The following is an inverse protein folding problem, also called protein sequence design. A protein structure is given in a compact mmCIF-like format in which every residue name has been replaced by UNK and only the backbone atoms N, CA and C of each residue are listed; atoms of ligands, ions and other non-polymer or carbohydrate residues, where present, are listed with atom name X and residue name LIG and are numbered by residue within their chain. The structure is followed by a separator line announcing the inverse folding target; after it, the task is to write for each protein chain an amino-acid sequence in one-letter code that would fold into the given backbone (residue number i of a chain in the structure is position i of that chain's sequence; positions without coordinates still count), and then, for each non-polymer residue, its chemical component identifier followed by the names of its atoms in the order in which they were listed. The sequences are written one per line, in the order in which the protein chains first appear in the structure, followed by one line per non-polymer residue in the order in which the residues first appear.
data_IF_790509732101
#
_entry.id   IF_790509732101
#
_cell.length_a   1.000
_cell.length_b   1.000
_cell.length_c   1.000
_cell.angle_alpha   90.00
_cell.angle_beta   90.00
_cell.angle_gamma   90.00
#
_symmetry.space_group_name_H-M   'P 1'
#
loop_
_entity.id
_entity.type
_entity.pdbx_description
1 polymer ?
#
# COMPACT_ATOMS: atom_id res chain seq x y z
N UNK A 1 1.00 -16.51 1.99
CA UNK A 1 0.56 -16.27 3.30
C UNK A 1 -0.40 -16.31 3.77
N UNK A 2 -1.17 -16.94 4.70
CA UNK A 2 -1.97 -16.85 5.28
C UNK A 2 -2.05 -16.38 6.59
N UNK A 3 -3.14 -15.43 7.22
CA UNK A 3 -3.66 -14.47 8.14
C UNK A 3 -2.84 -15.07 9.75
N UNK A 4 -2.98 -16.55 9.59
CA UNK A 4 -2.30 -17.44 11.06
C UNK A 4 -0.96 -16.76 11.10
N UNK A 5 -0.25 -17.39 10.21
CA UNK A 5 1.51 -17.07 9.81
C UNK A 5 1.35 -15.35 10.11
N UNK A 6 1.29 -14.18 9.71
CA UNK A 6 0.93 -13.19 10.30
C UNK A 6 0.92 -12.72 11.45
N UNK A 7 -0.27 -13.51 12.50
CA UNK A 7 -0.96 -13.55 13.30
C UNK A 7 -1.03 -14.66 14.06
N UNK A 8 -0.53 -15.66 14.89
CA UNK A 8 -0.26 -16.74 15.66
C UNK A 8 -1.42 -16.74 16.46
N UNK A 9 -1.38 -15.92 16.98
CA UNK A 9 -3.42 -16.03 17.63
C UNK A 9 -4.69 -16.31 17.11
N UNK A 10 -4.39 -16.15 15.97
CA UNK A 10 -5.53 -15.85 15.08
C UNK A 10 -5.42 -17.63 14.59
N UNK A 11 -6.94 -17.65 14.77
CA UNK A 11 -7.38 -19.06 14.03
C UNK A 11 -7.75 -19.16 12.50
N UNK A 12 -7.03 -18.61 11.56
CA UNK A 12 -7.73 -18.19 10.27
C UNK A 12 -6.78 -18.88 9.34
N UNK A 13 -7.12 -19.72 8.47
CA UNK A 13 -6.73 -19.98 6.74
C UNK A 13 -6.79 -19.03 5.93
N UNK A 14 -7.39 -17.89 6.05
CA UNK A 14 -7.49 -16.64 5.07
C UNK A 14 -6.17 -16.76 4.46
N UNK A 15 -6.23 -16.47 3.08
CA UNK A 15 -4.96 -16.23 2.47
C UNK A 15 -4.94 -14.40 2.37
N UNK A 16 -3.58 -14.19 2.98
CA UNK A 16 -3.32 -12.39 2.61
C UNK A 16 -2.90 -12.41 1.41
N UNK A 17 -3.39 -11.64 0.52
CA UNK A 17 -2.82 -10.47 -0.96
C UNK A 17 -2.66 -9.08 -0.97
N UNK A 18 -2.77 -8.44 0.46
CA UNK A 18 -2.15 -6.97 0.43
C UNK A 18 -2.66 -6.78 1.57
N UNK A 19 -2.00 -5.01 2.22
CA UNK A 19 -2.34 -4.20 3.25
C UNK A 19 -2.66 -3.14 2.42
N UNK A 20 -3.80 -2.47 2.92
CA UNK A 20 -3.74 -1.02 2.51
C UNK A 20 -4.50 -0.09 3.48
N UNK A 21 -3.70 0.72 3.39
CA UNK A 21 -4.28 2.78 4.85
C UNK A 21 -5.55 3.11 4.32
N UNK A 22 -5.64 2.66 3.01
CA UNK A 22 -7.26 3.44 2.05
C UNK A 22 -8.15 2.40 1.66
N UNK A 23 -9.86 2.59 2.24
CA UNK A 23 -10.88 1.86 1.99
C UNK A 23 -11.02 1.77 0.61
N UNK A 24 -10.71 2.49 -0.57
CA UNK A 24 -11.08 3.07 -2.10
C UNK A 24 -10.31 1.43 -2.41
N UNK A 25 -8.77 1.24 -2.15
CA UNK A 25 -7.86 0.24 -2.78
C UNK A 25 -8.45 -1.14 -1.95
N UNK A 26 -8.95 -1.53 -1.43
CA UNK A 26 -9.50 -3.25 -0.47
C UNK A 26 -9.70 -3.60 -1.89
N UNK A 27 -9.00 -4.91 -1.58
CA UNK A 27 -9.30 -6.05 -2.65
C UNK A 27 -9.59 -6.84 -1.78
N UNK A 28 -10.25 -8.07 -2.03
CA UNK A 28 -10.49 -9.48 -1.74
C UNK A 28 -9.38 -9.80 -1.30
N UNK A 29 -9.26 -10.52 0.38
CA UNK A 29 -7.69 -10.86 1.15
C UNK A 29 -6.96 -10.11 1.55
N UNK A 30 -7.36 -8.63 1.57
CA UNK A 30 -6.69 -7.20 2.09
C UNK A 30 -6.73 -7.88 3.36
N UNK A 31 -5.48 -6.97 4.19
CA UNK A 31 -6.18 -6.50 5.87
C UNK A 31 -6.19 -5.10 5.19
N UNK A 32 -7.22 -4.32 5.96
CA UNK A 32 -7.57 -2.99 6.58
C UNK A 32 -6.61 -2.37 7.65
N UNK A 33 -5.78 -1.40 7.47
CA UNK A 33 -4.86 -0.55 8.38
C UNK A 33 -4.89 0.98 8.18
N UNK A 34 -6.30 1.54 8.34
CA UNK A 34 -6.38 2.95 8.19
C UNK A 34 -5.30 3.74 9.41
N UNK A 35 -5.56 4.59 8.71
CA UNK A 35 -4.36 5.53 9.63
C UNK A 35 -5.31 6.62 9.89
N UNK A 36 -5.12 7.29 11.14
CA UNK A 36 -5.89 8.10 11.60
C UNK A 36 -5.98 10.18 10.55
N UNK A 37 -7.09 10.02 10.59
CA UNK A 37 -7.35 11.86 9.87
C UNK A 37 -7.84 12.37 10.69
N UNK A 38 -8.10 13.75 10.42
CA UNK A 38 -8.52 14.97 10.84
C UNK A 38 -10.07 14.93 11.06
N UNK A 39 -10.47 13.89 10.16
CA UNK A 39 -12.45 13.50 10.10
C UNK A 39 -12.19 12.30 10.22
N UNK A 40 -11.78 11.52 10.90
CA UNK A 40 -12.09 10.20 11.19
C UNK A 40 -12.93 10.10 12.19
N UNK A 41 -14.26 10.01 11.38
CA UNK A 41 -15.88 9.77 11.96
C UNK A 41 -16.04 8.38 11.67
N UNK A 42 -15.79 7.45 12.69
CA UNK A 42 -16.53 5.74 13.13
C UNK A 42 -16.65 5.08 12.14
N UNK A 43 -17.14 4.19 12.10
CA UNK A 43 -17.26 2.74 12.34
C UNK A 43 -17.21 2.57 10.29
N UNK A 44 -17.82 3.38 9.64
CA UNK A 44 -18.00 3.58 8.42
C UNK A 44 -16.82 2.95 7.54
N UNK A 45 -15.95 3.51 8.16
CA UNK A 45 -14.45 3.21 6.74
C UNK A 45 -14.27 1.58 7.11
N UNK A 46 -14.88 0.94 8.11
CA UNK A 46 -14.47 -0.45 8.80
C UNK A 46 -15.11 -1.32 7.82
N UNK A 47 -16.80 -0.78 7.90
CA UNK A 47 -17.77 -1.58 7.12
C UNK A 47 -17.76 -1.37 5.95
N UNK A 48 -16.88 -0.68 5.02
CA UNK A 48 -16.56 0.00 3.76
C UNK A 48 -15.86 -1.18 3.26
N UNK A 49 -14.87 -0.72 4.19
CA UNK A 49 -13.42 -1.77 3.60
C UNK A 49 -13.44 -3.50 3.86
N UNK A 50 -14.76 -4.09 4.91
CA UNK A 50 -15.19 -5.38 5.25
C UNK A 50 -15.77 -5.62 3.91
N UNK A 51 -16.85 -4.72 3.46
CA UNK A 51 -17.45 -5.14 2.48
C UNK A 51 -17.19 -5.50 1.35
N UNK A 52 -15.91 -4.41 1.15
CA UNK A 52 -14.98 -4.49 -0.53
C UNK A 52 -14.19 -6.21 0.15
N UNK A 53 -14.52 -6.70 0.77
CA UNK A 53 -12.90 -7.88 1.00
C UNK A 53 -12.24 -8.13 1.85
N UNK A 54 -12.39 -6.75 2.83
CA UNK A 54 -10.99 -6.87 3.64
C UNK A 54 -11.64 -8.10 4.74
N UNK A 55 -10.22 -9.15 5.10
CA UNK A 55 -10.24 -10.17 5.55
C UNK A 55 -9.99 -9.99 7.32
N UNK A 56 -8.98 -8.90 7.45
CA UNK A 56 -8.70 -8.47 9.13
C UNK A 56 -8.47 -6.90 8.85
N UNK A 57 -9.00 -6.48 10.44
CA UNK A 57 -8.53 -5.02 10.68
C UNK A 57 -7.43 -4.91 11.75
N UNK A 58 -6.20 -4.08 11.39
CA UNK A 58 -5.00 -3.67 12.22
C UNK A 58 -5.43 -2.09 12.39
N UNK A 59 -5.77 -2.17 14.29
CA UNK A 59 -6.10 -0.73 14.44
C UNK A 59 -5.27 -0.70 15.81
N UNK A 60 -5.29 1.02 16.23
CA UNK A 60 -4.99 1.23 17.55
C UNK A 60 -5.65 1.32 18.34
N UNK A 61 -7.23 1.09 18.22
CA UNK A 61 -7.84 0.79 18.99
C UNK A 61 -9.11 -0.03 19.23
N UNK A 62 -9.85 -0.29 20.05
CA UNK A 62 -10.31 -1.78 20.30
C UNK A 62 -12.01 -0.99 19.42
N UNK A 63 -12.34 -1.72 18.26
CA UNK A 63 -13.57 -1.26 17.93
C UNK A 63 -14.51 -2.47 17.98
N UNK A 64 -15.87 -2.73 18.69
CA UNK A 64 -16.41 -3.59 18.68
C UNK A 64 -17.58 -4.01 17.65
N UNK A 65 -17.85 -4.99 17.95
CA UNK A 65 -18.89 -5.85 16.77
C UNK A 65 -18.12 -5.98 15.07
N UNK A 66 -17.09 -6.07 15.09
CA UNK A 66 -16.54 -6.27 13.93
C UNK A 66 -16.94 -7.87 13.12
N UNK A 67 -16.86 -7.39 12.42
CA UNK A 67 -17.38 -9.51 11.76
C UNK A 67 -16.09 -9.69 11.37
N UNK A 68 -15.22 -9.62 11.16
CA UNK A 68 -13.45 -9.74 10.67
C UNK A 68 -12.42 -9.96 12.19
N UNK A 69 -11.58 -10.26 12.08
CA UNK A 69 -10.68 -10.10 13.38
C UNK A 69 -9.70 -8.51 13.31
N UNK A 70 -10.36 -8.33 14.57
CA UNK A 70 -9.10 -6.85 14.82
C UNK A 70 -8.04 -7.14 15.19
N UNK A 71 -7.06 -6.67 15.06
CA UNK A 71 -5.90 -7.10 15.45
C UNK A 71 -5.22 -5.17 16.37
N UNK A 72 -5.27 -5.09 17.32
CA UNK A 72 -4.78 -4.19 18.88
C UNK A 72 -3.31 -4.38 18.39
N UNK A 73 -2.85 -2.51 18.09
CA UNK A 73 -0.98 -2.87 18.11
C UNK A 73 -1.05 -1.18 18.51
N UNK A 74 0.14 -0.99 19.09
CA UNK A 74 0.47 0.60 19.71
C UNK A 74 1.05 1.33 18.90
N UNK A 75 1.54 0.95 17.14
CA UNK A 75 2.73 1.89 16.66
C UNK A 75 1.78 0.75 15.28
N UNK A 76 0.83 1.99 14.52
CA UNK A 76 0.02 1.47 13.22
C UNK A 76 1.26 1.54 11.87
N UNK A 77 2.27 2.53 12.24
CA UNK A 77 3.13 2.72 11.01
C UNK A 77 3.96 1.88 11.44
N UNK A 78 4.63 1.49 12.42
CA UNK A 78 5.43 -0.09 12.76
C UNK A 78 5.11 -1.51 12.05
N UNK A 79 3.87 -1.52 12.38
CA UNK A 79 3.30 -2.88 12.04
C UNK A 79 2.60 -2.35 10.27
N UNK A 80 2.31 -1.67 9.32
CA UNK A 80 2.23 -1.23 8.65
C UNK A 80 3.86 -1.86 7.72
N UNK A 81 4.46 -1.16 7.99
CA UNK A 81 6.01 -1.25 7.28
C UNK A 81 6.57 -2.96 7.79
N UNK A 82 6.39 -3.51 8.87
CA UNK A 82 6.13 -5.49 9.28
C UNK A 82 5.19 -5.80 7.83
N UNK A 83 4.00 -5.49 7.84
CA UNK A 83 3.00 -6.23 6.89
C UNK A 83 3.63 -6.27 5.61
N UNK A 84 4.22 -4.76 5.14
CA UNK A 84 4.19 -4.56 3.65
C UNK A 84 5.77 -5.31 3.06
N UNK A 85 6.40 -5.25 4.42
CA UNK A 85 8.04 -6.28 3.95
C UNK A 85 7.21 -7.57 4.25
N UNK A 86 6.82 -8.31 4.91
CA UNK A 86 6.35 -9.51 4.73
C UNK A 86 5.18 -9.87 3.93
N UNK A 87 4.69 -9.26 3.19
CA UNK A 87 3.88 -9.77 1.88
C UNK A 87 4.56 -9.38 0.60
N UNK A 88 4.98 -8.11 0.95
CA UNK A 88 5.82 -8.17 -0.64
C UNK A 88 7.24 -8.06 -1.12
N UNK A 89 8.02 -9.36 -0.16
CA UNK A 89 9.26 -9.54 0.11
C UNK A 89 10.13 -8.60 0.27
N UNK A 90 9.66 -7.34 0.47
CA UNK A 90 10.39 -5.90 0.61
C UNK A 90 11.85 -5.58 -0.88
N UNK A 91 10.55 -5.29 -1.81
CA UNK A 91 10.61 -5.10 -2.92
C UNK A 91 11.94 -4.08 -3.34
N UNK A 92 11.85 -3.30 -2.45
CA UNK A 92 13.51 -1.48 -2.62
C UNK A 92 14.52 -2.08 -2.27
N UNK A 93 14.93 -3.06 -1.38
CA UNK A 93 16.12 -3.64 -1.18
C UNK A 93 16.91 -3.95 -2.50
N UNK A 94 16.35 -4.37 -3.63
CA UNK A 94 16.93 -4.07 -4.41
C UNK A 94 16.97 -2.91 -5.88
N UNK A 95 16.27 -2.18 -5.40
CA UNK A 95 15.58 -1.15 -6.52
C UNK A 95 16.98 0.27 -6.07
N UNK A 96 17.42 0.57 -7.27
CA UNK A 96 17.90 1.98 -7.19
C UNK A 96 16.92 3.33 -7.34
N UNK A 97 16.85 4.38 -6.74
CA UNK A 97 15.78 5.42 -6.60
C UNK A 97 16.95 6.66 -7.18
N UNK A 98 16.02 7.38 -8.10
CA UNK A 98 16.18 8.51 -8.68
C UNK A 98 15.30 9.96 -7.79
N UNK A 99 15.56 10.89 -7.25
CA UNK A 99 14.61 11.56 -7.15
C UNK A 99 15.23 12.58 -7.91
N UNK A 100 14.05 13.25 -8.45
CA UNK A 100 13.95 14.71 -9.11
C UNK A 100 13.30 15.72 -8.78
N UNK A 101 13.69 16.61 -8.02
CA UNK A 101 13.16 17.93 -7.46
C UNK A 101 13.88 19.64 -8.06
N UNK A 102 12.96 20.40 -8.42
CA UNK A 102 13.53 21.74 -8.53
C UNK A 102 11.92 22.67 -8.74
N UNK A 103 11.66 23.55 -9.47
CA UNK A 103 10.39 24.50 -9.33
C UNK A 103 10.31 24.20 -10.88
N UNK A 104 10.61 23.78 -11.57
CA UNK A 104 10.90 23.69 -13.14
C UNK A 104 11.38 22.47 -13.65
N UNK A 105 10.70 21.66 -14.60
CA UNK A 105 11.39 20.40 -15.70
C UNK A 105 11.33 19.64 -15.08
N UNK A 106 10.61 19.01 -13.35
CA UNK A 106 10.85 17.93 -12.40
C UNK A 106 9.86 16.29 -13.39
N UNK A 107 8.66 17.09 -14.06
CA UNK A 107 8.27 16.06 -14.40
C UNK A 107 9.25 15.49 -16.61
N UNK A 108 9.50 16.37 -16.65
CA UNK A 108 10.22 16.23 -18.03
C UNK A 108 11.62 15.41 -17.84
N UNK A 109 12.26 15.99 -16.99
CA UNK A 109 13.58 15.08 -16.24
C UNK A 109 13.33 13.92 -15.93
N UNK A 110 12.42 13.27 -15.29
CA UNK A 110 12.51 12.18 -14.37
C UNK A 110 11.54 11.34 -15.79
N UNK A 111 10.52 11.69 -16.68
CA UNK A 111 10.49 10.72 -17.66
C UNK A 111 11.28 11.01 -19.10
N UNK A 112 12.56 11.00 -19.27
CA UNK A 112 13.16 11.73 -20.48
C UNK A 112 14.42 10.51 -19.69
N UNK A 113 14.89 10.42 -18.15
CA UNK A 113 15.67 9.71 -17.85
C UNK A 113 15.18 8.45 -17.47
N UNK A 114 14.15 8.12 -17.15
CA UNK A 114 13.04 7.23 -16.98
C UNK A 114 13.24 6.31 -18.48
N UNK A 115 12.84 7.04 -19.84
CA UNK A 115 12.54 6.53 -20.83
C UNK A 115 14.33 6.13 -21.33
N UNK A 116 15.60 6.78 -21.27
CA UNK A 116 16.59 6.60 -21.46
C UNK A 116 17.02 5.22 -20.68
N UNK A 117 16.97 4.99 -19.35
CA UNK A 117 17.12 3.96 -18.88
C UNK A 117 16.64 2.48 -19.16
N UNK A 118 15.44 2.88 -19.54
CA UNK A 118 14.72 1.75 -20.42
C UNK A 118 15.61 1.00 -21.34
N UNK A 119 16.30 1.85 -21.99
CA UNK A 119 17.30 0.97 -22.81
C UNK A 119 18.39 0.24 -22.50
N UNK A 120 18.60 0.24 -21.27
CA UNK A 120 19.85 -0.45 -20.75
C UNK A 120 19.24 -1.20 -19.52
N UNK A 121 18.57 -0.85 -18.79
CA UNK A 121 17.97 -1.60 -17.57
C UNK A 121 16.45 -1.08 -17.47
N UNK A 122 15.85 -2.02 -16.63
CA UNK A 122 14.06 -1.80 -16.04
C UNK A 122 14.10 -0.54 -15.54
N UNK A 123 13.34 0.51 -15.81
CA UNK A 123 13.22 1.58 -15.03
C UNK A 123 11.87 1.90 -15.19
N UNK A 124 11.35 2.20 -14.06
CA UNK A 124 9.97 3.17 -13.92
C UNK A 124 9.70 4.45 -13.63
N UNK A 125 9.11 5.34 -13.52
CA UNK A 125 8.74 7.29 -13.09
C UNK A 125 7.83 7.23 -12.74
N UNK A 126 7.35 7.59 -11.27
CA UNK A 126 6.19 8.01 -10.78
C UNK A 126 6.41 9.22 -10.65
N UNK A 127 5.30 9.89 -10.95
CA UNK A 127 5.46 11.55 -10.55
C UNK A 127 3.64 12.40 -11.26
N UNK A 128 3.66 13.50 -11.63
CA UNK A 128 2.50 13.87 -12.29
C UNK A 128 1.59 13.01 -12.80
N UNK A 129 2.23 12.76 -13.72
CA UNK A 129 1.26 11.72 -15.17
C UNK A 129 1.46 11.15 -15.00
N UNK A 130 1.57 10.14 -13.58
CA UNK A 130 0.92 8.22 -13.33
C UNK A 130 2.09 7.55 -12.88
N UNK A 131 2.21 6.36 -13.43
CA UNK A 131 3.11 5.72 -13.42
C UNK A 131 3.50 5.27 -14.40
N UNK A 132 4.49 5.12 -14.95
CA UNK A 132 5.13 5.49 -15.99
C UNK A 132 5.90 3.60 -16.15
N UNK A 133 5.56 2.27 -16.40
CA UNK A 133 6.43 1.22 -16.33
C UNK A 133 6.05 0.10 -17.34
N UNK A 134 7.36 -0.82 -18.22
CA UNK A 134 7.09 -1.26 -19.21
C UNK A 134 6.70 -0.88 -20.54
N UNK A 135 6.71 0.06 -20.95
CA UNK A 135 5.68 0.88 -21.72
C UNK A 135 4.30 1.05 -21.81
N UNK A 136 3.84 1.16 -20.70
CA UNK A 136 2.32 1.25 -20.18
C UNK A 136 2.43 2.54 -19.31
N UNK A 137 1.20 3.27 -18.85
CA UNK A 137 0.93 4.45 -17.95
C UNK A 137 -0.60 3.65 -17.13
N UNK A 138 0.13 3.67 -16.05
CA UNK A 138 -0.43 3.06 -14.65
C UNK A 138 -1.75 4.96 -14.38
N UNK A 139 -2.57 5.28 -14.50
CA UNK A 139 -3.19 6.36 -13.75
C UNK A 139 -2.75 6.33 -12.36
N UNK A 140 -2.93 7.43 -11.71
CA UNK A 140 -2.35 7.92 -10.46
C UNK A 140 -3.47 8.47 -9.81
N UNK A 141 -4.16 7.86 -8.73
CA UNK A 141 -5.07 9.01 -7.88
C UNK A 141 -4.48 10.12 -7.48
N UNK A 142 -3.32 10.27 -7.00
CA UNK A 142 -2.21 11.24 -6.25
C UNK A 142 -0.72 11.14 -7.14
N UNK A 143 -0.20 12.68 -6.87
CA UNK A 143 1.14 12.39 -7.67
C UNK A 143 2.05 11.93 -6.50
N UNK A 144 2.03 11.80 -5.71
CA UNK A 144 2.89 10.47 -4.76
C UNK A 144 1.71 9.37 -4.39
N UNK A 145 2.05 7.80 -5.04
CA UNK A 145 0.92 7.15 -4.71
C UNK A 145 1.42 6.72 -2.68
N UNK A 146 0.34 6.18 -2.38
CA UNK A 146 0.25 5.93 -0.76
C UNK A 146 1.19 4.98 -1.04
N UNK A 147 2.05 4.33 0.19
CA UNK A 147 2.93 3.38 0.61
C UNK A 147 3.03 2.12 -0.05
N UNK A 148 1.60 1.81 0.54
CA UNK A 148 1.04 0.67 0.18
C UNK A 148 1.41 0.62 -1.24
N UNK A 149 0.61 1.12 -2.25
CA UNK A 149 0.69 0.91 -4.10
C UNK A 149 2.14 1.44 -4.09
N UNK A 150 2.94 1.63 -3.57
CA UNK A 150 4.64 1.55 -4.45
C UNK A 150 4.93 0.12 -4.26
N UNK A 151 4.74 -0.46 -2.38
CA UNK A 151 5.27 -1.74 -2.28
C UNK A 151 4.24 -2.76 -3.48
N UNK A 152 3.38 -2.66 -3.65
CA UNK A 152 2.43 -3.39 -4.73
C UNK A 152 3.32 -3.34 -6.26
N UNK A 153 3.75 -2.47 -6.29
CA UNK A 153 4.03 -1.92 -7.96
C UNK A 153 5.57 -2.19 -8.08
N UNK A 154 6.33 -2.26 -7.04
CA UNK A 154 7.65 -3.07 -7.53
C UNK A 154 7.96 -4.84 -6.61
#
# INVERSE_FOLDING_TARGET
MILKELYDFLDSNKEVKGVTTDSRFIKEGYIFLPKHGKNFLGNEFFVEAITKGAIAVVYDEYIPNLVVPLIVVDDLDKELKRLLNLIYQKPFENLKLIGVTGTDGKTSVSTISAYLLNHISKAANIGTNGIFYNNQIYDNLFTTPILCENYRLF
#
